data_IF_507198715915
#
_entry.id   IF_507198715915
#
_cell.length_a   1.000
_cell.length_b   1.000
_cell.length_c   1.000
_cell.angle_alpha   90.00
_cell.angle_beta   90.00
_cell.angle_gamma   90.00
#
_symmetry.space_group_name_H-M   'P 1'
#
loop_
_entity.id
_entity.type
_entity.pdbx_description
1 polymer ?
#
# COMPACT_ATOMS: atom_id res chain seq x y z
N UNK A 1 -1.26 4.80 -12.50
CA UNK A 1 -2.23 4.41 -11.01
C UNK A 1 -2.56 5.60 -10.22
N UNK A 2 -4.10 5.19 -9.86
CA UNK A 2 -4.84 6.23 -9.47
C UNK A 2 -4.68 6.14 -7.88
N UNK A 3 -4.68 7.38 -6.77
CA UNK A 3 -4.72 6.73 -5.32
C UNK A 3 -5.98 6.16 -5.32
N UNK A 4 -7.06 6.04 -6.07
CA UNK A 4 -8.36 5.34 -6.16
C UNK A 4 -8.50 3.88 -6.39
N UNK A 5 -7.13 3.45 -7.59
CA UNK A 5 -7.00 2.17 -7.96
C UNK A 5 -6.14 1.87 -6.71
N UNK A 6 -5.35 2.21 -5.95
CA UNK A 6 -4.45 1.60 -4.78
C UNK A 6 -5.46 1.97 -3.63
N UNK A 7 -6.27 2.39 -3.59
CA UNK A 7 -7.53 2.43 -2.15
C UNK A 7 -7.64 1.13 -2.46
N UNK A 8 -8.89 0.91 -3.55
CA UNK A 8 -9.93 0.01 -4.27
C UNK A 8 -8.69 -1.21 -3.75
N UNK A 9 -7.25 -1.21 -4.15
CA UNK A 9 -6.17 -2.41 -4.05
C UNK A 9 -6.01 -2.29 -2.70
N UNK A 10 -5.97 -1.46 -2.11
CA UNK A 10 -5.85 -1.79 -0.84
C UNK A 10 -6.97 -2.45 -0.18
N UNK A 11 -8.26 -2.28 -0.71
CA UNK A 11 -9.01 -2.96 -0.28
C UNK A 11 -9.40 -4.14 -1.25
N UNK A 12 -8.98 -4.36 -2.19
CA UNK A 12 -9.51 -5.57 -3.48
C UNK A 12 -8.33 -6.11 -3.19
N UNK A 13 -6.93 -6.34 -2.38
CA UNK A 13 -5.92 -6.71 -1.92
C UNK A 13 -6.10 -7.59 -0.59
N UNK A 14 -7.54 -6.75 0.01
CA UNK A 14 -8.02 -7.57 1.32
C UNK A 14 -8.84 -8.31 1.16
N UNK A 15 -9.50 -8.36 -0.46
CA UNK A 15 -10.17 -9.87 -0.63
C UNK A 15 -9.90 -10.52 -1.45
N UNK A 16 -8.67 -10.46 -2.64
CA UNK A 16 -8.01 -11.31 -3.20
C UNK A 16 -7.24 -12.50 -2.57
N UNK A 17 -7.04 -12.19 -1.58
CA UNK A 17 -6.20 -13.26 -0.73
C UNK A 17 -7.61 -14.63 -0.36
N UNK A 18 -8.58 -13.89 -0.88
CA UNK A 18 -9.91 -14.95 -0.58
C UNK A 18 -9.96 -16.10 -1.64
N UNK A 19 -9.75 -15.71 -3.25
CA UNK A 19 -9.87 -16.22 -3.69
C UNK A 19 -9.45 -17.63 -4.53
N UNK A 20 -8.23 -18.18 -3.44
CA UNK A 20 -7.66 -19.13 -4.07
C UNK A 20 -7.75 -20.70 -3.46
N UNK A 21 -9.06 -20.70 -2.89
CA UNK A 21 -8.92 -22.51 -2.87
C UNK A 21 -10.21 -22.94 -3.22
N UNK A 22 -9.33 -23.51 -5.07
CA UNK A 22 -10.41 -24.56 -5.27
C UNK A 22 -10.77 -26.16 -4.53
N UNK A 23 -12.13 -26.74 -4.50
CA UNK A 23 -12.81 -27.61 -3.90
C UNK A 23 -13.01 -28.37 -2.70
N UNK A 24 -13.76 -27.32 -2.00
CA UNK A 24 -14.48 -27.65 -0.14
C UNK A 24 -15.36 -26.44 0.38
N UNK A 25 -15.88 -25.88 -0.72
CA UNK A 25 -17.09 -25.31 -0.19
C UNK A 25 -18.69 -25.44 -0.55
N UNK A 26 -19.17 -25.81 -0.14
CA UNK A 26 -20.65 -25.73 -0.36
C UNK A 26 -21.50 -24.94 -0.90
N UNK A 27 -22.84 -25.06 -2.00
CA UNK A 27 -22.85 -23.83 -2.91
C UNK A 27 -23.75 -22.89 -2.34
N UNK A 28 -23.52 -22.61 -0.98
CA UNK A 28 -24.00 -21.58 -0.66
C UNK A 28 -23.06 -20.26 -0.10
N UNK A 29 -21.89 -20.57 0.41
CA UNK A 29 -21.26 -19.43 0.73
C UNK A 29 -20.34 -19.05 -0.64
N UNK A 30 -20.41 -19.50 -1.78
CA UNK A 30 -19.77 -18.68 -3.09
C UNK A 30 -20.40 -17.47 -3.27
N UNK A 31 -21.65 -17.30 -2.98
CA UNK A 31 -22.58 -16.45 -3.54
C UNK A 31 -22.29 -15.01 -2.87
N UNK A 32 -21.29 -15.49 -1.59
CA UNK A 32 -21.38 -14.34 -0.57
C UNK A 32 -20.64 -13.18 -0.58
N UNK A 33 -19.52 -13.06 -2.17
CA UNK A 33 -18.64 -11.85 -2.33
C UNK A 33 -18.93 -10.96 -3.01
N UNK A 34 -19.30 -11.55 -4.36
CA UNK A 34 -19.98 -10.76 -5.36
C UNK A 34 -19.58 -9.04 -5.45
N UNK A 35 -18.40 -9.46 -5.88
CA UNK A 35 -17.90 -8.22 -5.76
C UNK A 35 -17.97 -7.45 -7.10
N UNK A 36 -18.83 -6.67 -7.30
CA UNK A 36 -19.01 -6.31 -8.04
C UNK A 36 -18.09 -4.49 -7.57
N UNK A 37 -17.06 -4.32 -8.26
CA UNK A 37 -15.98 -2.73 -7.81
C UNK A 37 -17.04 -1.96 -8.09
N UNK A 38 -17.82 -1.51 -7.25
CA UNK A 38 -18.80 -0.16 -7.02
C UNK A 38 -17.47 0.85 -6.44
N UNK A 39 -17.66 1.72 -6.96
CA UNK A 39 -17.01 3.09 -6.83
C UNK A 39 -17.83 3.29 -5.45
N UNK A 40 -17.23 3.22 -4.24
CA UNK A 40 -17.75 3.94 -3.12
C UNK A 40 -17.98 5.52 -3.27
N UNK A 41 -16.87 6.15 -3.11
CA UNK A 41 -16.80 7.67 -3.20
C UNK A 41 -16.15 8.08 -4.28
N UNK A 42 -16.42 9.59 -4.79
CA UNK A 42 -16.33 10.51 -5.89
C UNK A 42 -14.41 10.28 -6.00
N UNK A 43 -14.25 10.56 -7.32
CA UNK A 43 -12.28 11.03 -6.80
C UNK A 43 -12.14 12.33 -5.69
N UNK A 44 -12.87 12.93 -5.96
CA UNK A 44 -12.45 14.38 -5.17
C UNK A 44 -13.08 13.91 -3.98
N UNK A 45 -13.28 12.90 -3.04
CA UNK A 45 -13.52 12.91 -2.15
C UNK A 45 -12.80 13.42 -1.08
N UNK A 46 -11.49 13.09 -1.00
CA UNK A 46 -10.23 13.51 -0.12
C UNK A 46 -9.58 13.96 -0.69
N UNK A 47 -9.32 14.97 -1.36
CA UNK A 47 -8.60 15.78 -1.82
C UNK A 47 -7.07 15.93 -1.70
N UNK A 48 -7.36 15.76 -0.37
CA UNK A 48 -6.21 16.65 0.13
C UNK A 48 -4.80 14.80 0.32
N UNK A 49 -5.61 13.85 -0.03
CA UNK A 49 -4.90 12.59 0.63
C UNK A 49 -4.17 12.16 -0.88
N UNK A 50 -2.56 11.63 -0.91
CA UNK A 50 -1.64 11.48 -1.25
C UNK A 50 -1.30 10.21 -1.50
N UNK A 51 -0.61 9.40 -2.64
CA UNK A 51 0.17 8.70 -2.63
C UNK A 51 1.54 9.04 -2.92
N UNK A 52 2.97 8.46 -2.42
CA UNK A 52 4.41 8.52 -2.62
C UNK A 52 5.06 7.32 -2.69
N UNK A 53 5.06 6.19 -4.10
CA UNK A 53 5.65 5.74 -4.77
C UNK A 53 6.95 5.40 -4.26
N UNK A 54 7.48 4.90 -3.33
CA UNK A 54 8.94 4.76 -3.11
C UNK A 54 9.41 3.43 -4.15
N UNK A 55 9.79 3.49 -5.51
CA UNK A 55 10.04 2.16 -6.29
C UNK A 55 11.89 2.31 -5.63
N UNK A 56 11.94 0.71 -5.33
CA UNK A 56 12.88 0.41 -5.01
C UNK A 56 13.47 -1.21 -5.82
N UNK A 57 14.64 -0.62 -6.25
CA UNK A 57 15.57 -1.53 -7.04
C UNK A 57 16.05 -2.94 -6.11
N UNK A 58 15.23 -4.17 -6.55
CA UNK A 58 15.65 -5.10 -5.91
C UNK A 58 15.14 -6.39 -7.05
N UNK A 59 15.41 -6.26 -8.21
CA UNK A 59 15.22 -7.20 -9.44
C UNK A 59 14.48 -8.22 -9.11
N UNK A 60 13.97 -9.15 -10.06
CA UNK A 60 12.93 -9.91 -10.01
C UNK A 60 12.35 -10.75 -8.91
N UNK A 61 11.15 -10.57 -8.78
CA UNK A 61 10.26 -11.16 -7.20
C UNK A 61 10.81 -12.70 -8.02
N UNK A 62 11.23 -13.09 -6.31
CA UNK A 62 11.56 -14.95 -6.77
C UNK A 62 10.41 -15.68 -6.86
N UNK A 63 9.16 -15.53 -6.63
CA UNK A 63 7.76 -16.12 -6.96
C UNK A 63 6.98 -15.02 -7.02
N UNK A 64 6.30 -14.86 -8.11
CA UNK A 64 5.48 -14.46 -8.64
C UNK A 64 3.97 -14.17 -7.62
N UNK A 65 2.49 -13.17 -7.97
CA UNK A 65 1.48 -13.17 -6.52
C UNK A 65 0.93 -14.14 -6.50
N UNK A 66 0.64 -14.25 -8.09
CA UNK A 66 -0.47 -15.95 -8.34
C UNK A 66 0.02 -17.07 -7.97
N UNK A 67 1.47 -17.64 -7.86
CA UNK A 67 1.80 -18.75 -7.31
C UNK A 67 2.11 -18.91 -5.95
N UNK A 68 2.50 -17.42 -5.25
CA UNK A 68 2.68 -17.16 -3.79
C UNK A 68 1.26 -17.58 -3.12
N UNK A 69 0.36 -17.10 -3.95
CA UNK A 69 -1.07 -16.65 -3.24
C UNK A 69 -1.62 -18.05 -3.00
N UNK A 70 -1.33 -19.18 -3.95
CA UNK A 70 -1.45 -20.54 -3.93
C UNK A 70 -1.05 -21.48 -3.00
N UNK A 71 0.26 -20.91 -2.58
CA UNK A 71 1.65 -21.33 -1.62
C UNK A 71 0.80 -21.44 -0.52
N UNK A 72 0.23 -20.00 -0.46
CA UNK A 72 -0.33 -19.54 1.17
C UNK A 72 -1.41 -20.37 1.46
N UNK A 73 -2.43 -20.09 0.28
CA UNK A 73 -3.76 -20.49 0.74
C UNK A 73 -3.63 -22.11 1.27
N UNK A 74 -2.88 -23.12 0.32
CA UNK A 74 -2.00 -24.36 1.15
C UNK A 74 -1.69 -24.71 2.40
N UNK A 75 -0.80 -23.70 2.43
CA UNK A 75 0.00 -23.90 3.72
C UNK A 75 0.21 -23.45 4.26
N UNK A 76 -0.57 -21.83 4.87
CA UNK A 76 0.08 -21.02 5.42
C UNK A 76 -1.75 -21.59 6.90
N UNK A 77 -1.28 -21.33 8.05
CA UNK A 77 -2.36 -21.49 8.86
C UNK A 77 -2.57 -20.11 9.28
N UNK A 78 -1.73 -19.29 9.75
CA UNK A 78 -2.20 -17.74 9.57
C UNK A 78 -3.29 -17.36 8.71
N UNK A 79 -3.29 -17.55 7.60
CA UNK A 79 -4.47 -16.88 6.65
C UNK A 79 -5.67 -17.36 6.89
N UNK A 80 -6.48 -18.63 7.42
CA UNK A 80 -7.77 -18.79 7.60
C UNK A 80 -8.20 -17.93 8.37
N UNK A 81 -7.29 -17.43 9.64
CA UNK A 81 -7.98 -16.39 10.98
C UNK A 81 -8.15 -15.40 10.52
N UNK A 82 -6.95 -14.80 8.97
CA UNK A 82 -6.98 -13.48 8.98
C UNK A 82 -8.45 -13.14 8.01
N UNK A 83 -9.17 -13.70 6.89
CA UNK A 83 -9.66 -13.83 5.93
C UNK A 83 -11.24 -14.09 6.73
N UNK A 84 -11.22 -15.01 7.91
CA UNK A 84 -12.50 -15.53 8.62
C UNK A 84 -12.80 -13.57 9.96
N UNK A 85 -11.54 -13.49 10.13
CA UNK A 85 -11.78 -12.93 11.64
C UNK A 85 -11.36 -11.19 11.57
N UNK A 86 -10.05 -11.16 10.40
CA UNK A 86 -9.76 -9.74 10.70
C UNK A 86 -10.24 -8.91 9.52
N UNK A 87 -9.68 -9.76 8.43
CA UNK A 87 -10.11 -8.73 7.07
C UNK A 87 -11.91 -8.11 7.48
N UNK A 88 -12.48 -8.80 7.43
CA UNK A 88 -14.35 -7.95 7.55
C UNK A 88 -14.36 -6.84 8.51
N UNK A 89 -13.36 -6.65 9.18
CA UNK A 89 -13.55 -5.73 10.59
C UNK A 89 -12.85 -4.63 10.01
N UNK A 90 -11.77 -5.34 9.49
CA UNK A 90 -10.51 -3.64 8.86
C UNK A 90 -11.00 -3.15 7.69
N UNK A 91 -12.29 -3.48 6.99
CA UNK A 91 -12.50 -3.01 5.63
C UNK A 91 -14.14 -2.42 6.17
N UNK A 92 -14.96 -3.28 6.99
CA UNK A 92 -15.80 -1.68 7.59
C UNK A 92 -15.18 -0.62 8.40
N UNK A 93 -13.64 -0.80 9.57
CA UNK A 93 -13.40 0.30 10.02
C UNK A 93 -12.57 1.11 9.12
N UNK A 94 -11.89 0.67 8.20
CA UNK A 94 -11.14 1.76 6.97
C UNK A 94 -11.98 2.55 6.09
N UNK A 95 -13.17 1.83 5.42
CA UNK A 95 -14.32 2.25 4.87
C UNK A 95 -14.76 3.73 5.51
N UNK A 96 -15.29 3.04 7.04
CA UNK A 96 -15.79 4.38 7.72
C UNK A 96 -14.75 5.83 8.20
N UNK A 97 -13.18 5.14 7.96
CA UNK A 97 -12.25 6.16 8.79
C UNK A 97 -11.89 6.98 7.20
N UNK A 98 -12.18 6.65 6.02
CA UNK A 98 -12.01 7.04 4.39
C UNK A 98 -13.59 7.56 4.36
N UNK A 99 -14.77 7.43 4.80
CA UNK A 99 -15.72 8.56 4.98
C UNK A 99 -15.62 9.69 5.48
N UNK A 100 -15.07 9.53 7.02
CA UNK A 100 -14.95 10.62 7.60
C UNK A 100 -13.66 11.35 7.65
N UNK A 101 -12.64 11.25 6.18
CA UNK A 101 -11.28 11.81 6.26
C UNK A 101 -10.48 11.56 7.30
N UNK A 102 -10.60 10.32 8.37
CA UNK A 102 -9.48 10.16 9.29
C UNK A 102 -8.70 9.62 8.92
N UNK A 103 -7.53 9.97 8.60
CA UNK A 103 -6.17 10.00 8.21
C UNK A 103 -5.67 9.04 9.60
N UNK A 104 -5.49 9.17 10.91
CA UNK A 104 -4.95 8.35 11.63
C UNK A 104 -5.96 7.10 11.88
N UNK A 105 -6.94 6.60 12.08
CA UNK A 105 -7.47 5.78 12.07
C UNK A 105 -7.50 4.41 10.53
N UNK A 106 -7.12 5.49 9.39
CA UNK A 106 -6.93 4.81 8.24
C UNK A 106 -5.09 4.53 8.00
N UNK A 107 -4.21 5.51 8.56
CA UNK A 107 -2.75 4.93 8.74
C UNK A 107 -2.52 3.88 8.88
N UNK A 108 -3.48 3.38 10.65
CA UNK A 108 -3.02 2.18 11.44
C UNK A 108 -3.73 1.42 10.87
N UNK A 109 -4.44 1.39 9.93
CA UNK A 109 -5.13 0.17 9.63
C UNK A 109 -4.61 -0.59 8.52
N UNK A 110 -4.20 0.57 7.06
CA UNK A 110 -3.48 0.49 5.96
C UNK A 110 -1.92 -0.32 6.40
N UNK A 111 -1.09 0.03 7.68
CA UNK A 111 -0.19 -0.54 8.12
C UNK A 111 -0.17 -1.62 8.80
N UNK A 112 -1.18 -1.85 9.50
CA UNK A 112 -1.22 -2.93 10.38
C UNK A 112 -1.74 -4.18 9.05
N UNK A 113 -2.75 -4.00 8.49
CA UNK A 113 -2.62 -4.74 7.18
C UNK A 113 -1.63 -5.21 5.78
N UNK A 114 -1.07 -3.70 5.96
CA UNK A 114 0.37 -4.59 5.28
C UNK A 114 1.12 -5.53 5.98
N UNK A 115 1.50 -5.33 7.28
CA UNK A 115 2.53 -5.64 8.04
C UNK A 115 1.70 -7.24 8.13
N UNK A 116 0.54 -7.26 8.73
CA UNK A 116 0.08 -8.71 8.74
C UNK A 116 -0.06 -9.85 7.37
N UNK A 117 -0.35 -9.17 6.29
CA UNK A 117 -0.39 -9.54 4.23
C UNK A 117 1.18 -10.46 4.68
N UNK A 118 2.19 -9.42 4.42
CA UNK A 118 3.81 -10.03 4.84
C UNK A 118 4.43 -10.97 6.26
N UNK A 119 3.43 -11.15 7.13
CA UNK A 119 3.43 -11.79 8.13
C UNK A 119 3.08 -13.57 7.37
N UNK A 120 1.51 -13.42 6.85
CA UNK A 120 1.46 -14.53 6.18
C UNK A 120 2.39 -15.32 5.25
N UNK A 121 2.62 -13.84 4.18
CA UNK A 121 3.70 -14.64 3.19
C UNK A 121 5.09 -15.09 4.00
N UNK A 122 5.46 -14.62 5.47
CA UNK A 122 6.82 -15.49 5.49
C UNK A 122 6.17 -16.96 6.09
N UNK A 123 4.59 -17.16 6.66
CA UNK A 123 4.40 -18.00 7.11
C UNK A 123 4.01 -19.34 6.16
N UNK A 124 3.92 -18.59 4.90
CA UNK A 124 3.77 -20.11 4.04
C UNK A 124 5.32 -20.75 3.76
N UNK A 125 4.81 -21.99 3.28
CA UNK A 125 5.68 -22.85 2.76
C UNK A 125 6.27 -23.05 1.20
N UNK A 126 7.43 -23.14 0.96
CA UNK A 126 8.34 -22.44 1.38
C UNK A 126 7.94 -21.09 1.68
N UNK A 127 8.50 -20.31 2.28
CA UNK A 127 8.62 -18.80 2.83
C UNK A 127 8.67 -18.32 2.07
N UNK A 128 7.57 -16.99 1.92
CA UNK A 128 7.57 -15.69 0.60
C UNK A 128 7.92 -14.31 1.39
N UNK A 129 9.19 -14.36 0.77
CA UNK A 129 9.88 -12.91 0.99
C UNK A 129 9.80 -11.48 0.05
N UNK A 130 9.13 -10.89 -0.06
CA UNK A 130 8.42 -9.78 -0.33
C UNK A 130 9.39 -8.36 -0.52
N UNK A 131 9.55 -8.22 0.92
CA UNK A 131 10.19 -7.01 1.42
C UNK A 131 11.53 -6.73 1.24
N UNK A 132 12.40 -6.38 0.99
CA UNK A 132 13.72 -6.55 1.20
C UNK A 132 14.43 -5.27 2.34
N UNK A 133 15.35 -5.10 2.55
CA UNK A 133 16.37 -4.60 4.04
C UNK A 133 15.53 -3.22 3.40
N UNK A 134 15.46 -2.42 2.54
CA UNK A 134 15.20 -1.11 2.18
C UNK A 134 13.92 -0.63 2.26
N UNK A 135 12.63 -1.76 2.69
CA UNK A 135 11.64 -1.92 2.35
C UNK A 135 11.14 -1.69 4.11
N UNK A 136 12.26 -1.97 4.70
CA UNK A 136 12.49 -1.68 6.52
C UNK A 136 12.68 -0.66 6.53
N UNK A 137 13.64 -0.13 6.35
CA UNK A 137 14.20 1.18 5.98
C UNK A 137 13.30 2.41 5.80
N UNK A 138 12.13 2.02 4.67
CA UNK A 138 10.89 2.93 5.00
C UNK A 138 9.88 2.74 5.72
N UNK A 139 9.70 1.53 6.45
CA UNK A 139 8.71 1.23 7.55
C UNK A 139 9.64 1.95 8.72
N UNK A 140 10.73 2.03 9.16
CA UNK A 140 11.31 2.37 10.15
C UNK A 140 11.43 4.20 9.77
N UNK A 141 11.23 5.21 8.71
CA UNK A 141 11.35 5.98 8.64
C UNK A 141 10.25 6.38 8.75
N UNK A 142 8.94 5.71 8.19
CA UNK A 142 8.03 6.48 8.46
C UNK A 142 6.92 6.28 10.02
N UNK A 143 7.67 5.48 10.48
CA UNK A 143 7.10 5.17 11.85
C UNK A 143 7.70 5.96 12.92
N UNK A 144 9.19 6.76 12.34
CA UNK A 144 9.01 7.77 13.45
C UNK A 144 9.24 9.57 12.51
N UNK A 145 8.44 9.20 11.48
CA UNK A 145 7.86 10.51 11.14
C UNK A 145 6.50 10.43 11.71
N UNK A 146 6.11 9.43 12.05
CA UNK A 146 4.35 9.20 13.11
C UNK A 146 4.71 9.47 14.60
N UNK A 147 5.81 9.99 14.98
CA UNK A 147 6.39 9.34 16.33
C UNK A 147 5.46 10.20 17.51
N UNK A 148 4.78 11.31 16.64
CA UNK A 148 3.89 12.25 17.40
C UNK A 148 2.48 11.66 18.04
N UNK A 149 1.64 12.01 18.10
CA UNK A 149 0.13 11.75 18.88
C UNK A 149 -0.68 11.72 18.06
N UNK A 150 -0.42 11.72 16.48
CA UNK A 150 -1.02 11.09 15.10
C UNK A 150 -0.31 10.85 13.86
N UNK A 151 -1.04 10.10 13.63
CA UNK A 151 -0.36 9.14 11.90
C UNK A 151 -0.54 10.64 10.78
N UNK A 152 0.58 11.15 10.22
CA UNK A 152 0.81 11.29 9.38
C UNK A 152 1.34 10.72 8.01
N UNK A 153 1.93 9.74 7.97
CA UNK A 153 2.17 8.96 6.89
C UNK A 153 1.69 6.81 7.35
N UNK A 154 1.27 6.70 5.97
CA UNK A 154 0.77 5.28 6.44
C UNK A 154 1.60 4.76 5.25
N UNK A 155 2.48 3.29 5.44
CA UNK A 155 2.77 2.48 5.01
C UNK A 155 1.99 1.36 3.73
N UNK A 156 1.96 1.08 2.85
CA UNK A 156 1.60 -0.23 2.43
C UNK A 156 2.81 -0.85 1.40
N UNK A 157 3.17 -2.26 1.39
CA UNK A 157 4.05 -2.77 0.60
C UNK A 157 2.95 -4.26 0.00
N UNK A 158 2.70 -4.33 -1.43
CA UNK A 158 2.63 -5.42 -2.25
C UNK A 158 3.72 -6.42 -2.28
N UNK A 159 3.14 -7.36 -3.57
CA UNK A 159 4.21 -8.88 -3.40
C UNK A 159 5.81 -8.30 -4.22
N UNK A 160 6.26 -7.24 -3.58
CA UNK A 160 7.89 -6.45 -3.97
C UNK A 160 7.90 -5.69 -3.23
N UNK A 161 9.16 -4.81 -3.22
CA UNK A 161 9.74 -4.17 -2.11
C UNK A 161 9.45 -2.82 -2.08
N UNK A 162 8.53 -2.40 -3.38
CA UNK A 162 7.93 -1.13 -3.19
C UNK A 162 7.26 -0.21 -2.10
N UNK A 163 7.69 0.83 -1.49
CA UNK A 163 6.95 1.20 -0.59
C UNK A 163 5.45 2.40 -1.42
N UNK A 164 4.31 1.96 -1.22
CA UNK A 164 2.84 3.13 -1.33
C UNK A 164 3.14 3.81 0.03
N UNK A 165 3.55 4.86 0.27
CA UNK A 165 2.96 5.31 1.11
C UNK A 165 1.80 6.65 1.08
N UNK A 166 0.62 6.45 2.07
CA UNK A 166 -0.35 7.53 2.15
C UNK A 166 0.09 8.25 2.77
N UNK A 167 -0.23 9.88 2.72
CA UNK A 167 0.23 11.05 3.07
C UNK A 167 -0.86 12.03 3.09
N UNK A 168 -1.40 12.85 3.83
CA UNK A 168 -1.87 14.55 3.34
C UNK A 168 -1.20 14.82 2.44
N UNK A 169 -1.50 16.19 1.74
CA UNK A 169 -0.53 17.02 0.42
C UNK A 169 0.13 17.99 1.36
N UNK A 170 -0.68 18.38 2.99
CA UNK A 170 0.04 19.31 3.75
C UNK A 170 1.54 18.62 3.90
N UNK A 171 1.58 17.27 4.12
CA UNK A 171 2.75 16.87 4.46
C UNK A 171 4.09 16.15 3.75
N UNK A 172 3.40 15.95 2.13
CA UNK A 172 3.97 15.92 1.75
C UNK A 172 6.19 16.08 1.58
N UNK A 173 6.46 17.49 1.14
CA UNK A 173 7.79 17.64 1.63
C UNK A 173 7.97 17.33 2.73
N UNK A 174 7.23 17.45 4.23
CA UNK A 174 8.46 17.02 5.24
C UNK A 174 8.41 15.70 5.33
N UNK A 175 7.75 14.75 4.40
CA UNK A 175 7.88 13.21 4.75
C UNK A 175 8.84 13.09 3.21
N UNK A 176 8.98 13.36 2.17
CA UNK A 176 10.13 13.48 1.11
C UNK A 176 11.18 13.75 1.86
N UNK A 177 11.52 14.86 2.45
CA UNK A 177 12.81 15.61 3.03
C UNK A 177 13.22 14.38 4.40
N UNK A 178 12.27 13.80 5.08
CA UNK A 178 12.75 12.90 5.91
C UNK A 178 13.15 11.61 5.64
N UNK A 179 12.25 10.82 4.59
CA UNK A 179 12.98 9.91 3.59
C UNK A 179 13.96 10.43 3.25
N UNK A 180 14.36 11.20 2.98
CA UNK A 180 15.95 11.48 2.48
C UNK A 180 16.99 11.37 3.18
N UNK A 181 16.87 11.40 4.92
CA UNK A 181 17.86 11.08 5.82
C UNK A 181 17.65 9.46 6.08
N UNK A 182 17.19 8.88 4.89
CA UNK A 182 17.47 7.58 5.50
C UNK A 182 18.04 6.82 3.58
N UNK A 183 17.36 7.43 2.53
CA UNK A 183 17.39 6.77 1.52
C UNK A 183 17.89 7.77 0.51
N UNK A 184 19.07 7.11 -0.15
CA UNK A 184 19.28 7.95 -1.38
C UNK A 184 17.91 8.90 -2.41
N UNK A 185 17.33 9.12 -2.41
CA UNK A 185 16.25 9.58 -3.01
C UNK A 185 16.90 10.26 -4.57
N UNK A 186 16.61 10.05 -5.71
CA UNK A 186 16.69 10.49 -7.54
C UNK A 186 16.48 11.64 -7.05
N UNK A 187 17.30 13.03 -7.63
CA UNK A 187 17.49 14.13 -7.92
C UNK A 187 16.00 14.65 -8.41
N UNK A 188 15.36 14.03 -9.22
CA UNK A 188 14.36 14.09 -10.26
C UNK A 188 13.13 13.43 -9.06
N UNK A 189 11.83 14.28 -8.93
CA UNK A 189 10.68 13.41 -8.47
C UNK A 189 9.54 13.67 -9.11
N UNK A 190 9.19 12.70 -9.75
CA UNK A 190 7.47 12.65 -10.60
C UNK A 190 6.72 13.04 -9.86
N UNK A 191 5.98 14.18 -10.67
CA UNK A 191 4.11 14.52 -9.64
C UNK A 191 3.12 14.21 -10.79
N UNK A 192 2.74 13.85 -11.00
CA UNK A 192 1.67 12.97 -11.84
C UNK A 192 0.75 14.13 -11.56
N UNK A 193 0.76 15.49 -11.55
CA UNK A 193 0.43 16.60 -11.99
C UNK A 193 0.06 17.59 -13.19
N UNK A 194 -0.81 18.10 -13.30
CA UNK A 194 -1.06 19.42 -14.00
C UNK A 194 -0.22 20.36 -13.22
N UNK A 195 1.27 20.68 -13.41
CA UNK A 195 1.64 22.09 -12.75
C UNK A 195 1.81 22.07 -11.05
N UNK A 196 3.02 21.55 -10.86
CA UNK A 196 3.47 21.87 -9.16
C UNK A 196 4.80 22.06 -9.59
N UNK A 197 5.70 23.05 -9.33
CA UNK A 197 6.83 23.09 -8.98
C UNK A 197 7.86 22.33 -8.84
N UNK A 198 8.96 22.17 -8.84
CA UNK A 198 10.19 20.85 -8.81
C UNK A 198 10.45 20.97 -7.23
N UNK A 199 10.28 20.30 -6.37
CA UNK A 199 10.55 20.35 -4.78
C UNK A 199 11.89 19.84 -5.16
N UNK A 200 12.97 20.04 -4.68
CA UNK A 200 14.11 19.58 -4.96
C UNK A 200 14.57 19.06 -3.23
N UNK A 201 14.62 17.81 -2.30
CA UNK A 201 14.80 18.16 -1.21
C UNK A 201 16.20 18.32 -1.08
N UNK A 202 16.83 19.69 -0.08
CA UNK A 202 18.00 19.75 0.05
C UNK A 202 19.09 18.89 -0.05
N UNK A 203 19.98 18.22 -0.33
CA UNK A 203 21.64 17.56 -0.29
C UNK A 203 21.72 16.86 0.85
N UNK A 204 20.78 16.24 1.36
CA UNK A 204 21.02 15.43 2.76
C UNK A 204 22.12 14.17 2.56
N UNK A 205 23.02 13.82 3.04
CA UNK A 205 23.58 12.41 3.29
C UNK A 205 22.80 11.31 4.04
N UNK A 206 22.26 10.71 3.27
CA UNK A 206 21.67 9.33 4.22
C UNK A 206 22.18 8.72 4.99
N UNK A 207 21.68 7.71 6.10
CA UNK A 207 22.09 7.26 6.86
C UNK A 207 22.74 5.95 6.17
N UNK A 208 21.49 6.29 5.52
CA UNK A 208 21.71 4.28 4.77
C UNK A 208 22.43 4.63 3.23
N UNK A 209 22.61 2.72 3.08
CA UNK A 209 23.22 2.84 1.96
C UNK A 209 22.32 2.42 0.66
N UNK A 210 21.12 2.74 0.62
CA UNK A 210 20.11 2.06 0.00
C UNK A 210 19.71 3.54 -0.87
N UNK A 211 19.65 3.43 -2.29
CA UNK A 211 19.11 4.28 -3.32
C UNK A 211 17.73 3.81 -4.18
N UNK A 212 16.86 4.77 -4.29
CA UNK A 212 15.36 4.62 -4.30
C UNK A 212 15.89 5.24 -6.02
N UNK A 213 15.28 4.23 -6.86
CA UNK A 213 15.24 4.26 -8.43
C UNK A 213 14.22 5.28 -9.06
N UNK A 214 12.85 5.39 -7.78
CA UNK A 214 12.31 6.45 -8.52
C UNK A 214 11.21 7.04 -7.82
N UNK A 215 10.83 8.07 -7.40
CA UNK A 215 9.54 8.61 -6.51
C UNK A 215 8.92 8.99 -7.59
N UNK A 216 7.35 8.90 -7.04
CA UNK A 216 6.35 9.57 -7.61
C UNK A 216 5.55 9.45 -6.87
N UNK A 217 4.86 10.74 -6.71
CA UNK A 217 3.95 11.54 -6.35
C UNK A 217 2.50 11.45 -6.47
N UNK A 218 1.66 10.94 -6.57
CA UNK A 218 0.53 10.92 -7.21
C UNK A 218 -1.14 11.47 -6.27
N UNK A 219 -1.95 11.91 -6.74
CA UNK A 219 -3.57 12.41 -6.58
C UNK A 219 -3.96 10.87 -6.68
N UNK A 220 -5.41 11.20 -5.44
CA UNK A 220 -6.30 10.72 -6.14
C UNK A 220 -7.04 10.52 -7.56
N UNK A 221 -6.62 9.80 -8.39
CA UNK A 221 -7.23 9.42 -9.64
C UNK A 221 -8.51 9.14 -10.03
N UNK A 222 -9.27 9.41 -11.22
CA UNK A 222 -10.78 9.28 -11.61
C UNK A 222 -10.27 8.05 -12.60
N UNK A 223 -11.86 7.36 -12.92
CA UNK A 223 -12.27 6.74 -13.55
C UNK A 223 -11.26 6.51 -15.03
N UNK A 224 -11.36 5.70 -15.64
CA UNK A 224 -10.96 5.22 -16.92
C UNK A 224 -11.75 6.88 -17.97
N UNK A 225 -10.61 7.09 -18.49
CA UNK A 225 -11.16 8.07 -19.68
C UNK A 225 -10.76 7.69 -21.00
N UNK A 226 -12.05 7.84 -21.99
CA UNK A 226 -12.12 7.19 -23.07
C UNK A 226 -11.53 8.63 -23.31
N UNK A 227 -10.62 8.64 -24.72
CA UNK A 227 -9.30 9.48 -25.33
C UNK A 227 -10.02 9.02 -26.65
N UNK A 228 -10.76 10.41 -27.00
CA UNK A 228 -11.61 11.10 -28.31
C UNK A 228 -10.06 11.56 -28.99
N UNK A 229 -9.73 10.77 -30.29
CA UNK A 229 -8.83 11.13 -31.09
C UNK A 229 -9.32 12.18 -31.90
#
# INVERSE_FOLDING_TARGET
MSVQDLVAHAVAYLADWWNGAPEVIHPELIVTLNINIKQVLPEKWWPELRAVIVVIDDGEKEVGSSKGMRNTVETSELLKHRAKCIVPERIKRLSAAFEAHDFHEFALITMADSNQLHAICLDTFPPLKYMSDASWVVIRAVNEFNAGSRMRAAYTFDAGPNACIFVENNNVDELLTHLSRYLKLPPEIHFNRESAGDCVPASITPSTPFAVKNVIVSEVGGSPKILSC
#
